data_IF_870941245782
#
_entry.id   IF_870941245782
#
_cell.length_a   1.000
_cell.length_b   1.000
_cell.length_c   1.000
_cell.angle_alpha   90.00
_cell.angle_beta   90.00
_cell.angle_gamma   90.00
#
_symmetry.space_group_name_H-M   'P 1'
#
loop_
_entity.id
_entity.type
_entity.pdbx_description
1 polymer ?
#
# COMPACT_ATOMS: atom_id res chain seq x y z
N UNK A 1 10.41 19.42 3.50
CA UNK A 1 11.19 19.64 4.53
C UNK A 1 11.04 19.13 6.20
N UNK A 2 11.78 19.03 6.41
CA UNK A 2 11.23 18.20 7.80
C UNK A 2 12.75 16.79 8.05
N UNK A 3 12.12 15.46 9.17
CA UNK A 3 13.06 15.00 8.94
C UNK A 3 12.45 13.54 8.80
N UNK A 4 13.22 12.63 8.55
CA UNK A 4 13.26 11.39 7.79
C UNK A 4 13.26 10.37 8.98
N UNK A 5 11.82 10.07 9.72
CA UNK A 5 11.73 9.33 10.29
C UNK A 5 11.59 7.89 10.66
N UNK A 6 11.77 7.46 9.07
CA UNK A 6 12.00 6.37 8.45
C UNK A 6 12.48 6.58 7.09
N UNK A 7 13.64 5.76 7.29
CA UNK A 7 13.88 5.43 5.44
C UNK A 7 14.39 4.28 5.42
N UNK A 8 14.09 3.89 4.32
CA UNK A 8 14.68 2.33 4.12
C UNK A 8 14.30 2.32 2.66
N UNK A 9 16.05 2.14 1.68
CA UNK A 9 15.70 1.97 -0.25
C UNK A 9 15.44 0.79 0.05
N UNK A 10 15.01 0.44 -1.60
CA UNK A 10 14.72 -0.89 -2.04
C UNK A 10 16.41 -1.53 -2.09
N UNK A 11 16.15 -2.95 -2.01
CA UNK A 11 17.69 -3.81 -2.20
C UNK A 11 18.23 -3.26 -3.46
N UNK A 12 19.55 -3.16 -3.40
CA UNK A 12 20.25 -2.45 -4.24
C UNK A 12 20.82 -4.23 -5.02
N UNK A 13 21.15 -3.89 -6.32
CA UNK A 13 21.64 -5.03 -7.56
C UNK A 13 22.11 -4.57 -8.60
N UNK A 14 22.42 -5.09 -9.51
CA UNK A 14 23.18 -5.14 -10.72
C UNK A 14 21.82 -4.03 -11.79
N UNK A 15 20.82 -4.71 -11.48
CA UNK A 15 19.55 -4.14 -11.84
C UNK A 15 18.87 -2.56 -11.43
N UNK A 16 19.13 -2.44 -9.94
CA UNK A 16 18.12 -1.36 -8.90
C UNK A 16 19.52 -0.74 -8.17
N UNK A 17 19.78 0.74 -8.51
CA UNK A 17 21.03 1.23 -7.64
C UNK A 17 20.08 2.25 -7.12
N UNK A 18 20.76 3.10 -6.06
CA UNK A 18 20.34 4.17 -5.36
C UNK A 18 21.60 5.12 -4.92
N UNK A 19 21.14 6.47 -5.42
CA UNK A 19 21.91 7.09 -5.38
C UNK A 19 21.84 7.97 -4.29
N UNK A 20 21.88 7.89 -2.89
CA UNK A 20 21.69 8.47 -1.68
C UNK A 20 22.77 9.57 -1.08
N UNK A 21 21.94 10.55 -0.19
CA UNK A 21 23.32 10.97 0.41
C UNK A 21 22.41 11.17 1.88
N UNK A 22 21.42 10.81 2.23
CA UNK A 22 20.20 10.37 3.29
C UNK A 22 20.28 9.43 4.06
N UNK A 23 20.16 9.23 5.26
CA UNK A 23 20.03 8.57 6.19
C UNK A 23 18.19 8.45 7.07
N UNK A 24 18.15 7.26 7.88
CA UNK A 24 17.07 7.28 8.81
C UNK A 24 17.45 8.31 9.56
N UNK A 25 16.58 9.31 9.76
CA UNK A 25 17.08 10.16 11.18
C UNK A 25 17.87 11.77 10.09
N UNK A 26 18.26 11.70 9.42
CA UNK A 26 18.38 12.73 8.19
C UNK A 26 17.16 13.54 8.23
N UNK A 27 17.95 14.82 8.26
CA UNK A 27 16.95 16.44 8.50
C UNK A 27 17.06 16.62 6.81
N UNK A 28 16.28 17.06 6.48
CA UNK A 28 15.90 17.49 4.84
C UNK A 28 16.09 18.76 5.20
N UNK A 29 16.62 19.46 4.94
CA UNK A 29 17.03 21.12 4.48
C UNK A 29 15.93 22.13 3.88
N UNK A 30 15.79 23.30 4.26
CA UNK A 30 15.04 24.22 2.98
C UNK A 30 15.71 25.06 2.50
N UNK A 31 16.90 25.40 3.03
CA UNK A 31 17.89 26.13 2.26
C UNK A 31 18.92 25.16 0.86
N UNK A 32 18.48 24.08 0.94
CA UNK A 32 19.44 23.32 -0.08
C UNK A 32 18.37 22.23 -1.05
N UNK A 33 18.91 21.62 -1.85
CA UNK A 33 17.79 20.95 -2.79
C UNK A 33 17.24 19.86 -2.03
N UNK A 34 15.58 20.02 -1.97
CA UNK A 34 14.87 18.85 -1.44
C UNK A 34 15.15 17.28 -2.33
N UNK A 35 15.88 16.94 -3.12
CA UNK A 35 16.18 15.94 -3.16
C UNK A 35 16.88 14.82 -2.30
N UNK A 36 16.00 13.66 -2.02
CA UNK A 36 15.98 12.63 -1.00
C UNK A 36 16.98 11.96 -1.46
N UNK A 37 17.03 11.05 -2.87
CA UNK A 37 17.61 10.40 -3.43
C UNK A 37 17.41 10.04 -4.99
N UNK A 38 18.27 9.59 -5.69
CA UNK A 38 18.00 9.10 -7.14
C UNK A 38 17.72 7.40 -7.27
N UNK A 39 16.87 6.99 -7.71
CA UNK A 39 16.54 5.91 -7.71
C UNK A 39 16.73 5.55 -9.27
N UNK A 40 17.62 4.67 -9.29
CA UNK A 40 17.79 4.26 -11.35
C UNK A 40 17.41 2.61 -11.22
N UNK A 41 16.81 1.92 -12.50
CA UNK A 41 16.45 1.01 -12.87
C UNK A 41 17.16 0.44 -14.02
N UNK A 42 17.52 -0.66 -14.30
CA UNK A 42 18.25 -1.18 -15.72
C UNK A 42 17.36 -2.74 -15.89
N UNK A 43 17.12 -2.52 -17.41
CA UNK A 43 16.29 -3.50 -18.12
C UNK A 43 17.31 -3.91 -19.58
N UNK A 44 16.54 -4.73 -20.04
CA UNK A 44 17.03 -5.34 -21.43
C UNK A 44 16.10 -4.59 -22.48
N UNK A 45 14.77 -3.80 -22.22
CA UNK A 45 14.25 -2.93 -22.98
C UNK A 45 13.39 -1.87 -21.53
N UNK A 46 12.78 -1.10 -22.39
CA UNK A 46 12.41 -0.32 -22.01
C UNK A 46 11.05 -0.56 -20.68
N UNK A 47 10.28 -1.73 -21.25
CA UNK A 47 9.32 -2.56 -20.36
C UNK A 47 9.35 -2.83 -19.32
N UNK A 48 11.05 -3.50 -19.47
CA UNK A 48 11.53 -4.38 -18.20
C UNK A 48 12.07 -3.21 -17.00
N UNK A 49 12.59 -2.44 -17.46
CA UNK A 49 13.27 -1.13 -16.89
C UNK A 49 12.16 -0.24 -15.85
N UNK A 50 10.84 -0.14 -16.38
CA UNK A 50 9.92 0.78 -15.95
C UNK A 50 9.14 -0.67 -15.04
N UNK A 51 8.84 -2.19 -15.55
CA UNK A 51 8.48 -2.82 -14.23
C UNK A 51 9.39 -3.06 -13.17
N UNK A 52 11.15 -2.71 -12.97
CA UNK A 52 11.97 -2.75 -11.95
C UNK A 52 11.52 -1.45 -11.26
N UNK A 53 11.68 -0.47 -11.61
CA UNK A 53 11.05 0.69 -11.22
C UNK A 53 9.94 0.98 -10.60
N UNK A 54 8.83 0.46 -11.18
CA UNK A 54 7.41 0.30 -10.09
C UNK A 54 7.70 -0.54 -8.66
N UNK A 55 8.37 -1.93 -9.40
CA UNK A 55 8.59 -3.04 -8.22
C UNK A 55 9.49 -2.13 -7.03
N UNK A 56 10.72 -1.09 -7.11
CA UNK A 56 11.78 -0.47 -6.21
C UNK A 56 11.35 0.99 -5.97
N UNK A 57 10.04 1.08 -6.76
CA UNK A 57 9.47 2.74 -5.69
C UNK A 57 8.43 2.08 -4.76
N UNK A 58 7.80 1.06 -4.93
CA UNK A 58 6.58 0.21 -4.11
C UNK A 58 7.79 -0.19 -2.79
N UNK A 59 8.78 -0.96 -3.00
CA UNK A 59 9.48 -1.36 -1.78
C UNK A 59 10.00 -0.56 -1.09
N UNK A 60 10.27 1.41 -1.66
CA UNK A 60 10.85 2.38 -1.19
C UNK A 60 9.97 2.62 -0.25
N UNK A 61 10.71 3.28 1.58
CA UNK A 61 9.55 2.99 2.53
C UNK A 61 10.17 4.39 3.07
N UNK A 62 9.77 5.67 3.20
CA UNK A 62 10.35 6.74 3.82
C UNK A 62 8.97 7.47 4.68
N UNK A 63 9.48 7.67 5.55
CA UNK A 63 7.89 8.73 6.66
C UNK A 63 8.70 9.66 7.14
N UNK A 64 7.95 11.03 7.17
CA UNK A 64 8.31 12.12 8.42
C UNK A 64 8.70 12.88 7.18
N UNK A 65 8.58 13.05 6.41
CA UNK A 65 8.51 13.72 5.11
C UNK A 65 7.80 13.97 4.00
N UNK A 66 6.71 14.64 3.49
CA UNK A 66 6.58 14.33 2.39
C UNK A 66 7.22 14.35 1.14
N UNK A 67 6.48 13.10 -0.29
CA UNK A 67 7.91 12.91 -1.18
C UNK A 67 6.74 12.60 -2.35
N UNK A 68 7.45 12.60 -3.56
CA UNK A 68 6.75 12.42 -5.32
C UNK A 68 7.34 10.87 -5.42
N UNK A 69 6.87 9.65 -4.38
CA UNK A 69 6.94 8.41 -5.13
C UNK A 69 5.87 7.73 -5.33
N UNK A 70 4.60 7.84 -5.03
CA UNK A 70 3.27 7.75 -5.33
C UNK A 70 2.77 8.63 -6.94
N UNK A 71 3.67 9.90 -6.96
CA UNK A 71 3.65 10.55 -8.05
C UNK A 71 4.22 9.51 -9.13
N UNK A 72 5.61 9.54 -9.07
CA UNK A 72 6.74 8.57 -10.30
C UNK A 72 6.19 7.58 -10.07
N UNK A 73 5.35 6.55 -9.15
CA UNK A 73 5.00 5.11 -9.42
C UNK A 73 3.88 5.38 -10.46
N UNK A 74 2.76 6.20 -10.22
CA UNK A 74 1.83 6.30 -11.17
C UNK A 74 2.23 6.84 -12.49
N UNK A 75 3.19 7.62 -12.46
CA UNK A 75 3.79 7.97 -14.16
C UNK A 75 4.38 6.84 -14.68
N UNK A 76 5.13 6.13 -14.16
CA UNK A 76 5.42 4.53 -14.35
C UNK A 76 4.17 3.63 -15.15
N UNK A 77 2.92 3.47 -14.38
CA UNK A 77 2.06 3.07 -14.47
C UNK A 77 1.31 3.85 -15.92
N UNK A 78 1.51 4.89 -16.26
CA UNK A 78 0.63 5.56 -17.36
C UNK A 78 0.75 5.32 -18.79
N UNK A 79 -0.14 4.83 -19.50
CA UNK A 79 0.02 3.80 -20.92
C UNK A 79 0.62 5.08 -22.06
N UNK A 80 0.62 6.12 -21.59
CA UNK A 80 1.65 7.36 -22.66
C UNK A 80 2.94 7.24 -22.22
N UNK A 81 3.19 7.26 -20.82
CA UNK A 81 4.65 6.76 -20.31
C UNK A 81 5.44 5.73 -21.18
N UNK A 82 4.27 4.50 -20.48
CA UNK A 82 4.76 3.03 -21.00
C UNK A 82 5.57 3.29 -22.68
N UNK A 83 4.76 3.59 -23.20
CA UNK A 83 4.41 3.37 -24.92
C UNK A 83 5.63 4.50 -25.33
N UNK A 84 6.29 4.79 -24.40
CA UNK A 84 7.36 6.27 -25.22
C UNK A 84 7.04 7.35 -25.21
N UNK A 85 5.64 7.69 -25.47
CA UNK A 85 5.04 8.79 -25.98
C UNK A 85 5.12 10.08 -25.19
N UNK A 86 6.07 10.95 -24.95
CA UNK A 86 6.74 11.65 -23.92
C UNK A 86 6.37 13.13 -24.70
N UNK A 87 6.02 14.11 -24.02
CA UNK A 87 6.46 15.30 -24.54
C UNK A 87 6.53 16.23 -22.95
N UNK A 88 7.30 17.60 -23.29
CA UNK A 88 7.51 18.50 -22.27
C UNK A 88 6.22 18.85 -21.78
N UNK A 89 5.05 18.51 -22.22
CA UNK A 89 4.28 19.27 -21.58
C UNK A 89 2.94 17.84 -21.13
N UNK A 90 3.75 16.93 -20.55
CA UNK A 90 2.92 15.64 -19.96
C UNK A 90 2.38 15.67 -19.03
N UNK A 91 3.13 16.23 -18.61
CA UNK A 91 2.61 16.25 -16.84
C UNK A 91 1.57 17.09 -16.79
N UNK A 92 1.58 18.56 -17.60
CA UNK A 92 0.29 19.09 -18.12
C UNK A 92 -0.67 18.96 -18.41
N UNK A 93 -0.72 18.20 -19.51
CA UNK A 93 -1.75 17.38 -20.05
C UNK A 93 -2.44 15.74 -19.41
N UNK A 94 -1.76 15.04 -18.47
CA UNK A 94 -2.23 14.45 -18.27
C UNK A 94 -2.63 14.65 -16.34
N UNK A 95 -1.92 15.11 -15.86
CA UNK A 95 -2.24 15.66 -14.61
C UNK A 95 -2.67 17.07 -14.55
N UNK A 96 -3.85 17.94 -15.07
CA UNK A 96 -4.07 19.27 -15.15
C UNK A 96 -4.64 19.53 -13.83
N UNK A 97 -5.04 19.10 -12.90
CA UNK A 97 -5.96 19.58 -11.61
C UNK A 97 -4.78 18.84 -10.60
N UNK A 98 -3.48 18.29 -10.95
CA UNK A 98 -2.36 17.79 -10.01
C UNK A 98 -2.90 16.24 -9.66
N UNK A 99 -1.75 15.86 -9.14
CA UNK A 99 -1.67 14.36 -8.33
C UNK A 99 -2.52 13.75 -7.54
N UNK A 100 -3.70 13.28 -6.95
CA UNK A 100 -3.94 12.74 -5.91
C UNK A 100 -3.75 11.02 -5.67
N UNK A 101 -3.53 10.67 -5.14
CA UNK A 101 -2.83 9.43 -4.61
C UNK A 101 -4.09 8.20 -5.12
N UNK A 102 -5.50 8.54 -4.15
CA UNK A 102 -6.71 8.06 -4.29
C UNK A 102 -7.40 7.90 -5.15
N UNK A 103 -7.10 8.77 -6.52
CA UNK A 103 -7.52 8.84 -7.79
C UNK A 103 -6.67 7.93 -8.87
N UNK A 104 -5.61 7.06 -8.44
CA UNK A 104 -5.13 6.05 -9.35
C UNK A 104 -6.22 4.93 -9.37
N UNK A 105 -6.65 4.92 -10.61
CA UNK A 105 -6.78 3.21 -10.52
C UNK A 105 -6.42 2.16 -10.56
N UNK A 106 -6.53 1.15 -9.86
CA UNK A 106 -5.65 -0.46 -9.62
C UNK A 106 -6.36 -1.25 -10.59
N UNK A 107 -5.49 -1.89 -11.80
CA UNK A 107 -5.78 -2.98 -12.60
C UNK A 107 -6.67 -4.05 -11.79
N UNK A 108 -6.05 -4.58 -10.20
CA UNK A 108 -6.47 -5.83 -9.30
C UNK A 108 -6.72 -4.95 -8.12
N UNK A 109 -7.90 -5.07 -7.77
CA UNK A 109 -8.27 -4.25 -6.38
C UNK A 109 -8.92 -5.38 -5.96
N UNK A 110 -8.79 -6.62 -6.26
CA UNK A 110 -8.46 -7.90 -5.44
C UNK A 110 -7.67 -8.07 -4.70
N UNK A 111 -6.25 -7.84 -5.23
CA UNK A 111 -5.23 -8.37 -4.88
C UNK A 111 -5.56 -7.45 -3.63
N UNK A 112 -5.60 -6.06 -3.70
CA UNK A 112 -5.25 -5.14 -2.07
C UNK A 112 -6.28 -6.14 -1.45
N UNK A 113 -7.83 -6.20 -1.71
CA UNK A 113 -8.44 -6.76 -0.92
C UNK A 113 -7.74 -7.91 -0.34
N UNK A 114 -7.31 -8.70 -0.79
CA UNK A 114 -6.49 -10.03 -0.76
C UNK A 114 -5.65 -9.52 0.85
N UNK A 115 -4.80 -8.93 0.31
CA UNK A 115 -3.33 -8.34 1.11
C UNK A 115 -4.60 -7.96 2.65
N UNK A 116 -5.37 -6.79 2.85
CA UNK A 116 -5.81 -6.15 3.72
C UNK A 116 -6.59 -7.48 4.48
N UNK A 117 -6.94 -8.31 3.65
CA UNK A 117 -7.90 -9.71 4.49
C UNK A 117 -6.30 -10.42 5.41
N UNK A 118 -4.91 -10.67 4.37
CA UNK A 118 -3.93 -11.39 5.02
C UNK A 118 -3.20 -10.30 6.34
N UNK A 119 -3.41 -9.48 6.25
CA UNK A 119 -2.86 -8.48 7.22
C UNK A 119 -3.43 -8.49 8.43
N UNK A 120 -5.03 -8.32 8.43
CA UNK A 120 -5.89 -8.60 9.66
C UNK A 120 -5.81 -9.46 10.32
N UNK A 121 -5.69 -10.79 9.38
CA UNK A 121 -5.63 -12.44 10.08
C UNK A 121 -4.41 -12.34 10.48
N UNK A 122 -3.68 -11.67 10.16
CA UNK A 122 -2.30 -11.89 11.19
C UNK A 122 -2.33 -11.63 12.29
N UNK A 123 -3.02 -9.97 12.69
CA UNK A 123 -3.13 -9.18 13.71
C UNK A 123 -3.87 -9.96 14.53
N UNK A 124 -5.55 -10.31 13.65
CA UNK A 124 -6.25 -11.64 15.05
C UNK A 124 -5.42 -12.68 15.06
N UNK A 125 -4.49 -13.72 14.46
CA UNK A 125 -3.82 -14.39 14.76
C UNK A 125 -3.25 -14.45 15.91
N UNK A 126 -2.56 -13.41 15.96
CA UNK A 126 -1.03 -12.98 17.15
C UNK A 126 -2.18 -12.27 18.30
N UNK A 127 -3.20 -11.42 18.15
CA UNK A 127 -4.45 -11.50 18.94
C UNK A 127 -4.76 -12.53 19.61
N UNK A 128 -5.07 -13.70 19.20
CA UNK A 128 -5.75 -14.65 19.52
C UNK A 128 -4.18 -15.81 20.58
N UNK A 129 -3.58 -15.67 19.69
CA UNK A 129 -2.18 -15.76 20.61
C UNK A 129 -1.62 -16.15 21.96
N UNK A 130 -2.55 -15.14 22.51
CA UNK A 130 -1.86 -13.88 23.86
C UNK A 130 -1.90 -15.20 24.88
N UNK A 131 -0.86 -14.96 25.72
CA UNK A 131 -0.97 -15.96 27.11
C UNK A 131 -1.86 -15.80 28.12
N UNK A 132 -1.91 -17.16 29.00
CA UNK A 132 -3.00 -16.39 29.96
C UNK A 132 -4.31 -16.50 29.34
N UNK A 133 -4.95 -17.06 28.55
CA UNK A 133 -6.29 -17.40 28.38
C UNK A 133 -6.82 -18.78 29.12
N UNK A 134 -7.81 -18.69 29.61
CA UNK A 134 -8.58 -19.93 30.20
C UNK A 134 -8.53 -20.96 29.13
N UNK A 135 -8.22 -22.26 30.02
CA UNK A 135 -8.48 -23.44 29.31
C UNK A 135 -9.68 -23.21 29.01
N UNK A 136 -9.65 -23.82 27.61
CA UNK A 136 -10.88 -23.91 26.66
C UNK A 136 -11.51 -23.23 25.77
N UNK A 137 -11.08 -21.52 26.39
CA UNK A 137 -12.02 -20.46 26.06
C UNK A 137 -10.78 -19.73 24.76
N UNK A 138 -9.68 -20.25 24.56
CA UNK A 138 -9.00 -19.95 23.13
C UNK A 138 -9.99 -19.46 22.26
N UNK A 139 -9.88 -17.74 21.63
CA UNK A 139 -9.85 -17.13 20.81
C UNK A 139 -9.76 -18.19 19.45
N UNK A 140 -11.11 -17.88 18.93
CA UNK A 140 -10.91 -18.65 17.21
C UNK A 140 -10.87 -17.48 16.22
N UNK A 141 -9.84 -17.54 15.50
CA UNK A 141 -9.87 -16.59 14.51
C UNK A 141 -10.95 -16.84 13.09
N UNK A 142 -11.96 -16.04 13.19
CA UNK A 142 -13.05 -16.01 11.44
C UNK A 142 -12.11 -16.43 10.44
N UNK A 143 -12.85 -17.25 9.04
CA UNK A 143 -12.21 -17.05 8.17
C UNK A 143 -13.08 -16.20 7.44
N UNK A 144 -14.43 -15.39 7.58
CA UNK A 144 -15.23 -14.73 6.87
C UNK A 144 -15.34 -13.41 7.51
N UNK A 145 -14.78 -12.76 6.43
CA UNK A 145 -14.91 -10.97 6.24
C UNK A 145 -14.99 -10.17 5.31
N UNK A 146 -15.41 -9.39 5.61
CA UNK A 146 -15.94 -8.53 4.40
C UNK A 146 -14.84 -6.95 4.44
N UNK A 147 -14.10 -6.81 3.62
CA UNK A 147 -13.52 -6.38 3.30
C UNK A 147 -14.11 -4.84 2.58
N UNK A 148 -14.22 -3.67 3.19
CA UNK A 148 -14.18 -2.16 2.57
C UNK A 148 -13.22 -1.66 2.31
N UNK A 149 -13.29 -1.24 0.80
CA UNK A 149 -12.52 -0.11 0.05
C UNK A 149 -13.10 0.66 -0.97
N UNK A 150 -12.70 2.17 -0.96
CA UNK A 150 -13.65 2.61 -1.62
C UNK A 150 -15.01 3.12 -1.65
N UNK A 151 -15.64 2.69 -0.16
CA UNK A 151 -17.32 2.39 -0.90
C UNK A 151 -17.95 1.46 -0.71
N UNK A 152 -16.91 0.37 -1.39
CA UNK A 152 -17.41 -0.81 -2.05
C UNK A 152 -17.05 -2.02 -1.01
N UNK A 153 -18.10 -3.12 -0.55
CA UNK A 153 -17.89 -4.23 -0.26
C UNK A 153 -17.50 -5.34 -0.94
N UNK A 154 -16.05 -6.01 -0.45
CA UNK A 154 -16.11 -7.53 -1.14
C UNK A 154 -15.99 -8.08 0.31
N UNK A 155 -17.21 -9.21 -0.36
CA UNK A 155 -17.03 -10.57 0.68
C UNK A 155 -15.78 -11.57 0.41
N UNK A 156 -15.09 -11.72 1.72
CA UNK A 156 -13.73 -12.92 1.85
C UNK A 156 -13.82 -13.36 2.91
N UNK A 157 -13.23 -14.41 2.43
CA UNK A 157 -13.23 -16.03 2.82
C UNK A 157 -11.68 -16.36 2.44
N UNK A 158 -10.86 -16.88 3.87
CA UNK A 158 -9.53 -16.65 4.18
C UNK A 158 -9.13 -17.66 5.36
N UNK A 159 -8.69 -18.32 4.50
CA UNK A 159 -8.13 -19.89 5.05
C UNK A 159 -6.45 -19.53 5.37
N UNK A 160 -5.53 -19.78 6.12
CA UNK A 160 -4.02 -19.86 6.95
C UNK A 160 -3.83 -21.27 6.32
N UNK A 161 -2.61 -21.56 5.51
CA UNK A 161 -1.85 -22.42 5.21
C UNK A 161 -0.87 -22.48 5.34
N UNK A 162 0.11 -23.74 5.23
CA UNK A 162 1.87 -23.65 5.04
C UNK A 162 2.67 -22.19 4.61
N UNK A 163 3.20 -21.42 5.18
CA UNK A 163 3.54 -20.64 4.54
C UNK A 163 2.42 -18.98 3.80
N UNK A 164 1.62 -18.91 4.30
CA UNK A 164 0.74 -18.18 3.76
C UNK A 164 -0.90 -18.39 3.95
N UNK A 165 -1.58 -18.18 2.67
CA UNK A 165 -3.26 -18.05 3.04
C UNK A 165 -3.77 -18.52 1.52
N UNK A 166 -4.81 -19.26 1.65
CA UNK A 166 -5.79 -19.22 0.32
C UNK A 166 -6.94 -18.55 0.87
N UNK A 167 -7.09 -17.58 -0.28
CA UNK A 167 -8.40 -16.34 0.15
C UNK A 167 -9.08 -16.54 -1.13
N UNK A 168 -10.42 -16.20 -0.80
CA UNK A 168 -11.53 -16.30 -2.19
C UNK A 168 -11.88 -15.08 -1.97
N UNK A 169 -11.60 -14.07 -2.70
CA UNK A 169 -12.45 -12.80 -2.78
C UNK A 169 -13.62 -12.66 -4.05
N UNK A 170 -14.99 -12.61 -3.66
CA UNK A 170 -15.73 -12.24 -5.07
C UNK A 170 -15.27 -13.18 -5.84
N UNK A 171 -15.69 -14.58 -5.37
CA UNK A 171 -15.31 -15.54 -6.08
C UNK A 171 -13.81 -16.08 -6.93
N UNK A 172 -13.08 -15.29 -6.91
CA UNK A 172 -11.84 -15.46 -7.24
C UNK A 172 -11.02 -16.03 -5.89
N UNK A 173 -10.36 -16.73 -6.41
CA UNK A 173 -9.07 -17.47 -5.67
C UNK A 173 -7.77 -17.09 -5.49
N UNK A 174 -7.11 -16.67 -4.61
CA UNK A 174 -5.86 -16.52 -4.61
C UNK A 174 -4.77 -17.13 -3.53
N UNK A 175 -4.03 -17.32 -4.40
CA UNK A 175 -2.99 -18.05 -3.03
C UNK A 175 -1.63 -17.15 -2.79
N UNK A 176 -1.74 -16.75 -1.98
CA UNK A 176 -0.93 -16.02 -0.93
C UNK A 176 0.38 -16.75 -0.86
N UNK A 177 1.27 -16.23 -0.11
CA UNK A 177 2.73 -16.88 0.23
C UNK A 177 3.42 -15.65 0.67
N UNK A 178 3.41 -15.38 1.94
CA UNK A 178 4.48 -14.39 2.75
C UNK A 178 4.64 -14.91 3.81
N UNK A 179 5.86 -14.26 4.62
CA UNK A 179 6.34 -14.12 5.63
C UNK A 179 6.24 -12.63 6.84
N UNK A 180 5.73 -11.73 6.19
CA UNK A 180 5.16 -10.62 6.69
C UNK A 180 4.29 -11.13 7.97
N UNK A 181 5.09 -10.02 8.77
CA UNK A 181 5.22 -10.22 10.20
C UNK A 181 3.98 -8.66 10.61
N UNK A 182 3.14 -8.81 11.79
CA UNK A 182 2.59 -7.77 12.68
C UNK A 182 3.59 -6.51 12.79
N UNK A 183 3.62 -5.35 11.99
CA UNK A 183 4.69 -4.25 12.38
C UNK A 183 5.72 -3.90 11.61
N UNK A 184 6.13 -5.18 10.41
CA UNK A 184 6.52 -4.89 8.94
C UNK A 184 5.81 -4.16 8.38
N UNK A 185 6.80 -2.87 7.53
CA UNK A 185 5.69 -1.80 6.91
C UNK A 185 6.12 -2.33 5.57
N UNK A 186 6.50 -3.09 5.25
CA UNK A 186 6.64 -3.74 3.66
C UNK A 186 5.88 -5.06 3.91
N UNK A 187 4.78 -4.97 2.99
CA UNK A 187 4.15 -6.59 2.84
C UNK A 187 4.91 -7.09 1.26
N UNK A 188 5.53 -7.67 1.35
CA UNK A 188 6.16 -8.64 0.50
C UNK A 188 5.62 -9.72 0.73
N UNK A 189 5.15 -10.74 -0.83
CA UNK A 189 4.72 -11.54 -1.07
C UNK A 189 4.62 -12.32 -2.51
N UNK A 190 3.97 -13.42 -2.61
CA UNK A 190 3.97 -14.32 -3.80
C UNK A 190 2.25 -14.42 -3.97
N UNK A 191 1.90 -14.06 -4.91
CA UNK A 191 0.49 -13.77 -5.20
C UNK A 191 0.49 -14.73 -6.59
N UNK A 192 -0.35 -15.91 -6.37
CA UNK A 192 -0.34 -16.31 -7.50
C UNK A 192 1.03 -17.03 -8.79
N UNK A 193 1.79 -17.29 -7.73
CA UNK A 193 3.32 -16.87 -8.83
C UNK A 193 4.46 -15.84 -8.79
N UNK A 194 3.16 -14.57 -8.98
CA UNK A 194 3.86 -13.06 -9.02
C UNK A 194 4.65 -13.00 -7.78
N UNK A 195 5.16 -12.32 -7.74
CA UNK A 195 6.26 -11.57 -6.86
C UNK A 195 5.66 -10.04 -6.40
N UNK A 196 5.08 -9.43 -5.30
CA UNK A 196 4.34 -8.06 -4.95
C UNK A 196 5.11 -7.83 -3.82
N UNK A 197 5.32 -6.65 -4.02
CA UNK A 197 5.53 -5.60 -2.70
C UNK A 197 4.66 -4.09 -2.66
N UNK A 198 4.36 -4.32 -1.07
CA UNK A 198 3.54 -3.29 -1.08
C UNK A 198 3.72 -2.14 0.31
N UNK A 199 3.17 -1.34 0.29
CA UNK A 199 2.99 -0.66 1.87
C UNK A 199 2.12 -0.64 2.67
N UNK A 200 1.81 -0.93 3.95
CA UNK A 200 1.06 -1.29 4.50
C UNK A 200 1.16 -0.62 5.85
N UNK A 201 0.07 0.35 6.24
CA UNK A 201 0.23 1.60 7.63
C UNK A 201 -0.97 0.90 7.96
N UNK A 202 -1.26 0.83 9.58
CA UNK A 202 -2.40 1.10 10.79
C UNK A 202 -2.87 1.94 10.68
N UNK A 203 -4.39 2.36 10.07
CA UNK A 203 -5.25 3.55 10.01
C UNK A 203 -6.23 3.46 11.11
N UNK A 204 -5.83 3.91 12.49
CA UNK A 204 -7.53 3.72 12.99
C UNK A 204 -7.88 2.47 13.41
N UNK A 205 -9.13 1.72 12.97
CA UNK A 205 -9.89 0.69 12.92
C UNK A 205 -8.89 -0.37 11.30
N UNK A 206 -8.79 0.71 10.46
CA UNK A 206 -8.27 0.20 9.38
C UNK A 206 -7.12 0.17 8.95
N UNK A 207 -7.11 -0.39 7.35
CA UNK A 207 -4.92 0.07 7.18
C UNK A 207 -5.48 0.72 5.55
N UNK A 208 -3.93 1.47 5.85
CA UNK A 208 -3.93 2.37 4.38
C UNK A 208 -2.73 1.27 3.43
N UNK A 209 -3.27 0.90 2.22
CA UNK A 209 -2.38 0.38 1.61
C UNK A 209 -1.77 1.11 0.71
N UNK A 210 -0.35 1.27 0.06
CA UNK A 210 0.05 1.87 -0.98
C UNK A 210 0.59 0.70 -2.00
N UNK A 211 0.63 0.49 -3.35
CA UNK A 211 1.27 0.03 -3.93
C UNK A 211 0.98 0.73 -5.61
N UNK A 212 1.78 1.23 -6.60
CA UNK A 212 1.91 1.34 -7.78
C UNK A 212 1.40 3.16 -7.36
N UNK A 213 1.61 3.73 -6.75
CA UNK A 213 1.44 4.88 -6.70
C UNK A 213 -0.36 5.01 -6.48
N UNK A 214 -0.81 4.16 -6.22
CA UNK A 214 -2.48 4.14 -5.14
C UNK A 214 -2.69 4.62 -3.98
N UNK A 215 -2.99 5.14 -3.22
CA UNK A 215 -3.22 5.06 -1.67
C UNK A 215 -4.34 4.57 -1.55
N UNK A 216 -4.67 3.11 -1.17
CA UNK A 216 -6.25 2.65 -0.51
C UNK A 216 -6.32 2.43 1.17
N UNK A 217 -7.59 3.40 1.12
CA UNK A 217 -7.92 3.09 2.97
C UNK A 217 -8.40 2.05 2.80
N UNK A 218 -8.23 0.95 3.32
CA UNK A 218 -9.77 -0.54 3.74
C UNK A 218 -9.58 -0.56 5.37
N UNK A 219 -10.74 -1.36 5.49
CA UNK A 219 -11.34 -1.99 6.44
C UNK A 219 -11.98 -3.22 6.61
N UNK A 220 -11.05 -3.96 7.33
CA UNK A 220 -11.64 -5.52 7.67
C UNK A 220 -12.55 -5.63 8.93
N UNK A 221 -13.54 -6.28 8.48
CA UNK A 221 -15.29 -6.00 9.27
C UNK A 221 -15.74 -7.34 9.32
N UNK A 222 -16.01 -8.10 10.34
CA UNK A 222 -16.78 -9.00 9.97
C UNK A 222 -17.95 -8.85 9.65
N UNK A 223 -19.36 -9.90 9.06
CA UNK A 223 -19.87 -9.61 8.63
C UNK A 223 -21.11 -9.09 9.34
N UNK A 224 -20.92 -9.49 11.12
CA UNK A 224 -22.39 -8.29 11.11
C UNK A 224 -21.82 -6.79 11.52
N UNK A 225 -20.51 -6.54 11.71
CA UNK A 225 -20.34 -5.60 11.82
C UNK A 225 -20.28 -4.50 10.56
N UNK A 226 -19.93 -5.12 9.54
CA UNK A 226 -20.04 -5.01 8.22
C UNK A 226 -21.59 -3.89 8.19
N UNK A 227 -22.52 -5.05 8.62
CA UNK A 227 -24.23 -4.36 8.26
C UNK A 227 -24.38 -3.17 9.27
N UNK A 228 -23.58 -3.10 10.39
CA UNK A 228 -23.94 -2.17 11.26
C UNK A 228 -22.88 -0.43 10.57
N UNK A 229 -22.49 -0.68 10.20
CA UNK A 229 -21.20 -0.09 9.48
C UNK A 229 -21.68 0.73 8.36
N UNK A 230 -22.78 0.04 7.45
CA UNK A 230 -23.41 0.41 6.39
C UNK A 230 -24.58 1.14 6.91
N UNK A 231 -24.66 1.14 8.25
CA UNK A 231 -26.22 2.06 8.53
C UNK A 231 -25.62 3.66 9.56
N UNK A 232 -23.97 3.38 9.43
CA UNK A 232 -23.39 4.87 9.93
C UNK A 232 -23.89 5.81 8.86
N UNK A 233 -24.27 6.86 9.38
CA UNK A 233 -24.21 8.28 8.59
C UNK A 233 -22.51 8.52 7.78
N UNK A 234 -23.02 9.11 6.49
CA UNK A 234 -21.67 9.64 5.95
C UNK A 234 -21.19 11.26 6.89
N UNK A 235 -20.14 10.94 7.27
CA UNK A 235 -19.80 12.09 8.11
C UNK A 235 -19.26 13.16 6.95
N UNK A 236 -20.25 13.96 7.05
CA UNK A 236 -19.72 15.51 5.80
C UNK A 236 -18.64 16.27 6.10
N UNK A 237 -17.56 16.31 5.59
CA UNK A 237 -16.19 16.45 5.10
C UNK A 237 -16.45 17.99 5.94
N UNK A 238 -15.55 18.41 6.76
CA UNK A 238 -15.03 19.57 7.87
C UNK A 238 -15.03 20.63 6.62
N UNK A 239 -15.87 21.94 6.73
CA UNK A 239 -15.77 22.96 5.59
C UNK A 239 -13.88 23.50 6.35
N UNK A 240 -13.34 23.60 5.22
CA UNK A 240 -11.70 23.79 5.76
C UNK A 240 -11.93 25.28 5.86
N UNK A 241 -13.29 25.92 4.87
CA UNK A 241 -12.89 27.22 4.55
C UNK A 241 -13.63 27.68 6.37
N UNK A 242 -14.53 27.21 7.25
CA UNK A 242 -14.34 27.87 8.31
C UNK A 242 -13.30 27.97 9.39
N UNK A 243 -12.45 27.05 9.29
CA UNK A 243 -11.44 27.45 10.22
C UNK A 243 -9.91 28.34 9.45
N UNK A 244 -10.71 28.93 8.60
CA UNK A 244 -9.39 29.92 7.78
C UNK A 244 -9.13 31.47 8.19
N UNK A 245 -10.44 31.37 9.65
CA UNK A 245 -10.61 32.97 10.04
C UNK A 245 -10.55 33.24 11.13
N UNK A 246 -8.89 33.77 11.21
CA UNK A 246 -8.23 34.58 12.26
C UNK A 246 -6.89 34.88 11.86
#
# INVERSE_FOLDING_TARGET
IGRLVKYRAPEENDQVRVDTGVYEGSEISMYYDPMIAKLITYGGDRKEAIAKMRHALDGYYIRGVSHNMGFLAALMAHPRFQAGNLTTNFIAEEYPEGFDPSDVPHDDPELLVAVAASVHRAFQERAAGISGQFEGHHRKVKDDWIVVMGGKEYPTNIICVTGGYDIEVSNEKLHLRTDWEPGDPLFEAQVNGSLICLQVERNGAGYSLFHSGLRADVMVLNPRIAELYALMPEKEAADKSKFLLS
#
